data_IF_626123382689
#
_entry.id   IF_626123382689
#
_cell.length_a   1.000
_cell.length_b   1.000
_cell.length_c   1.000
_cell.angle_alpha   90.00
_cell.angle_beta   90.00
_cell.angle_gamma   90.00
#
_symmetry.space_group_name_H-M   'P 1'
#
loop_
_entity.id
_entity.type
_entity.pdbx_description
1 polymer ?
#
# COMPACT_ATOMS: atom_id res chain seq x y z
N UNK A 1 -14.68 -10.32 14.58
CA UNK A 1 -13.10 -9.70 13.73
C UNK A 1 -12.27 -9.36 15.15
N UNK A 2 -11.62 -10.43 15.46
CA UNK A 2 -10.38 -9.57 16.79
C UNK A 2 -10.05 -8.69 17.12
N UNK A 3 -9.92 -7.72 16.13
CA UNK A 3 -9.46 -6.51 16.25
C UNK A 3 -10.99 -5.31 16.48
N UNK A 4 -12.32 -5.94 16.54
CA UNK A 4 -13.19 -5.31 16.61
C UNK A 4 -13.70 -4.97 18.44
N UNK A 5 -12.79 -5.98 19.27
CA UNK A 5 -12.64 -5.42 20.84
C UNK A 5 -11.87 -4.39 20.94
N UNK A 6 -10.49 -4.16 20.09
CA UNK A 6 -9.55 -3.31 20.75
C UNK A 6 -10.15 -1.36 20.99
N UNK A 7 -10.21 -0.84 21.92
CA UNK A 7 -10.58 0.48 21.90
C UNK A 7 -9.67 1.51 20.96
N UNK A 8 -10.87 1.85 20.44
CA UNK A 8 -10.09 2.97 19.58
C UNK A 8 -10.01 2.34 18.28
N UNK A 9 -10.07 1.12 17.97
CA UNK A 9 -10.22 0.37 16.57
C UNK A 9 -11.47 0.29 16.11
N UNK A 10 -11.88 0.96 14.78
CA UNK A 10 -12.92 0.67 13.78
C UNK A 10 -12.61 -0.14 12.89
N UNK A 11 -13.16 -1.95 13.41
CA UNK A 11 -12.55 -2.86 12.09
C UNK A 11 -14.02 -2.86 11.14
N UNK A 12 -13.33 -2.97 9.68
CA UNK A 12 -14.35 -3.13 9.01
C UNK A 12 -13.86 -4.58 7.72
N UNK A 13 -14.81 -5.44 7.60
CA UNK A 13 -14.71 -6.42 6.67
C UNK A 13 -15.05 -6.10 4.97
N UNK A 14 -14.57 -5.69 4.40
CA UNK A 14 -15.08 -5.37 3.10
C UNK A 14 -14.40 -5.64 1.99
N UNK A 15 -14.92 -6.22 0.50
CA UNK A 15 -14.22 -6.34 -0.69
C UNK A 15 -13.74 -5.20 -1.24
N UNK A 16 -12.00 -5.52 -1.15
CA UNK A 16 -11.36 -4.05 -1.83
C UNK A 16 -11.08 -4.36 -3.49
N UNK A 17 -11.82 -5.40 -4.03
CA UNK A 17 -11.22 -5.83 -5.03
C UNK A 17 -12.99 -5.71 -6.19
N UNK A 18 -13.85 -5.60 -5.18
CA UNK A 18 -14.94 -5.23 -6.15
C UNK A 18 -15.65 -4.07 -7.15
N UNK A 19 -16.29 -3.85 -7.44
CA UNK A 19 -17.08 -2.52 -8.11
C UNK A 19 -17.54 -1.76 -7.78
N UNK A 20 -18.23 -1.55 -6.32
CA UNK A 20 -18.09 -0.58 -5.26
C UNK A 20 -16.87 -0.32 -4.84
N UNK A 21 -16.53 1.11 -4.52
CA UNK A 21 -15.31 1.42 -3.44
C UNK A 21 -15.86 1.28 -2.24
N UNK A 22 -15.83 0.71 -1.24
CA UNK A 22 -16.43 0.78 -0.03
C UNK A 22 -16.00 1.77 0.90
N UNK A 23 -14.91 2.82 0.44
CA UNK A 23 -14.60 3.72 1.44
C UNK A 23 -15.19 5.07 0.47
N UNK A 24 -15.78 4.89 -0.54
CA UNK A 24 -16.00 6.30 -1.05
C UNK A 24 -16.83 7.13 -0.05
N UNK A 25 -16.19 8.50 -0.50
CA UNK A 25 -16.27 9.55 0.43
C UNK A 25 -15.66 9.56 2.01
N UNK A 26 -14.66 8.91 2.27
CA UNK A 26 -14.01 8.77 3.51
C UNK A 26 -12.42 9.50 3.01
N UNK A 27 -12.19 9.94 3.83
CA UNK A 27 -10.67 10.71 4.02
C UNK A 27 -9.66 10.43 4.98
N UNK A 28 -8.60 10.40 5.03
CA UNK A 28 -8.02 9.60 6.40
C UNK A 28 -6.28 10.53 6.44
N UNK A 29 -6.00 11.25 7.82
CA UNK A 29 -4.73 11.99 7.47
C UNK A 29 -3.80 11.03 7.54
N UNK A 30 -3.92 9.35 7.48
CA UNK A 30 -2.86 8.33 7.10
C UNK A 30 -3.48 7.27 6.43
N UNK A 31 -2.86 6.60 5.63
CA UNK A 31 -3.19 5.54 5.58
C UNK A 31 -1.72 4.57 5.22
N UNK A 32 -2.04 3.49 5.66
CA UNK A 32 -1.12 2.45 5.90
C UNK A 32 -1.74 0.68 5.56
N UNK A 33 -0.74 0.75 4.18
CA UNK A 33 -0.91 -0.58 3.61
C UNK A 33 0.52 -1.34 3.12
N UNK A 34 0.09 -2.78 3.84
CA UNK A 34 1.45 -3.98 4.08
C UNK A 34 0.80 -4.80 2.91
N UNK A 35 1.51 -5.59 2.46
CA UNK A 35 1.71 -6.77 2.02
C UNK A 35 0.35 -7.10 0.89
N UNK A 36 -0.22 -6.25 0.55
CA UNK A 36 -1.01 -5.90 -0.68
C UNK A 36 -1.30 -5.18 -1.85
N UNK A 37 -1.49 -5.72 -2.87
CA UNK A 37 -1.49 -5.23 -4.05
C UNK A 37 -2.70 -5.60 -4.70
N UNK A 38 -3.34 -4.42 -5.11
CA UNK A 38 -4.85 -3.99 -6.73
C UNK A 38 -4.81 -3.39 -7.13
N UNK A 39 -3.98 -3.41 -8.05
CA UNK A 39 -3.75 -1.87 -9.31
C UNK A 39 -4.52 -1.60 -9.45
N UNK A 40 -5.92 -1.87 -10.05
CA UNK A 40 -7.09 -1.01 -10.24
C UNK A 40 -7.72 -0.34 -9.43
N UNK A 41 -7.54 -0.09 -8.05
CA UNK A 41 -7.87 0.74 -6.92
C UNK A 41 -6.76 1.63 -5.98
N UNK A 42 -6.07 1.26 -6.55
CA UNK A 42 -4.43 2.23 -5.97
C UNK A 42 -4.83 3.41 -6.18
N UNK A 43 -5.12 4.45 -7.50
CA UNK A 43 -5.80 5.60 -7.32
C UNK A 43 -7.21 5.83 -6.37
N UNK A 44 -7.66 4.90 -5.70
CA UNK A 44 -9.15 5.53 -4.86
C UNK A 44 -8.62 5.19 -3.53
N UNK A 45 -7.05 4.77 -3.58
CA UNK A 45 -6.55 4.46 -2.15
C UNK A 45 -5.83 5.91 -1.76
N UNK A 46 -5.44 6.23 -3.03
CA UNK A 46 -4.34 7.25 -2.71
C UNK A 46 -5.28 8.46 -2.51
N UNK A 47 -6.74 8.60 -3.64
CA UNK A 47 -7.34 9.79 -3.25
C UNK A 47 -7.92 10.28 -1.92
N UNK A 48 -8.21 9.21 -1.01
CA UNK A 48 -8.68 9.16 0.07
C UNK A 48 -7.55 9.57 0.89
N UNK A 49 -6.60 10.29 0.56
CA UNK A 49 -5.46 10.93 1.82
C UNK A 49 -6.07 12.57 1.67
N UNK A 50 -6.09 12.87 3.03
CA UNK A 50 -6.45 14.00 3.33
C UNK A 50 -5.22 15.01 2.73
N UNK A 51 -5.47 16.78 2.94
CA UNK A 51 -4.38 17.58 2.63
C UNK A 51 -3.26 17.21 4.12
N UNK A 52 -2.42 17.56 4.02
CA UNK A 52 -1.24 17.25 4.44
C UNK A 52 -1.32 15.62 5.81
N UNK A 53 -2.14 14.55 4.94
CA UNK A 53 -1.78 13.16 4.66
C UNK A 53 -1.25 12.52 4.51
N UNK A 54 -0.25 11.04 5.11
CA UNK A 54 1.16 10.39 4.69
C UNK A 54 0.14 9.09 4.52
N UNK A 55 1.20 8.57 3.42
CA UNK A 55 1.31 7.12 3.01
C UNK A 55 2.28 6.50 3.26
N UNK A 56 1.98 5.59 3.88
CA UNK A 56 2.84 4.55 4.26
C UNK A 56 2.55 3.25 2.88
N UNK A 57 3.03 2.87 2.37
CA UNK A 57 2.74 1.81 1.27
C UNK A 57 4.04 0.89 1.06
N UNK A 58 3.70 -0.96 1.66
CA UNK A 58 5.13 -1.34 1.63
C UNK A 58 4.20 -3.12 0.99
N UNK A 59 4.93 -3.47 -0.25
CA UNK A 59 4.26 -4.72 -0.52
C UNK A 59 5.56 -5.14 -1.98
N UNK A 60 5.38 -6.77 -2.23
CA UNK A 60 6.80 -7.01 -2.42
C UNK A 60 6.81 -6.73 -3.93
N UNK A 61 7.86 -6.52 -4.61
CA UNK A 61 8.27 -6.71 -5.99
C UNK A 61 9.02 -7.79 -6.70
N UNK A 62 9.11 -7.54 -7.71
CA UNK A 62 9.76 -8.62 -9.13
C UNK A 62 10.93 -9.10 -8.28
N UNK A 63 11.75 -10.39 -8.10
CA UNK A 63 12.64 -11.26 -7.65
C UNK A 63 12.04 -11.81 -6.41
N UNK A 64 11.04 -11.55 -5.96
CA UNK A 64 10.19 -11.91 -4.36
C UNK A 64 10.63 -13.30 -4.85
N UNK A 65 9.62 -13.73 -5.89
CA UNK A 65 9.56 -15.72 -6.47
C UNK A 65 10.56 -15.98 -5.73
N UNK A 66 11.78 -15.67 -5.46
CA UNK A 66 13.06 -16.20 -5.54
C UNK A 66 13.08 -16.80 -3.58
N UNK A 67 12.14 -16.28 -2.82
CA UNK A 67 12.49 -16.31 -1.61
C UNK A 67 10.96 -16.70 -0.71
N UNK A 68 10.05 -16.41 -1.67
CA UNK A 68 8.67 -17.11 -1.14
C UNK A 68 7.48 -16.43 -2.28
N UNK A 69 6.18 -16.45 -1.67
CA UNK A 69 4.91 -16.21 -2.50
C UNK A 69 5.04 -14.28 -1.82
N UNK A 70 3.81 -14.02 -2.46
CA UNK A 70 3.22 -13.85 -3.54
C UNK A 70 4.70 -14.35 -4.92
N UNK A 71 4.60 -14.84 -6.08
CA UNK A 71 5.51 -15.34 -7.47
C UNK A 71 4.90 -14.98 -8.30
N UNK A 72 3.39 -14.88 -8.49
CA UNK A 72 3.32 -14.06 -10.13
C UNK A 72 3.30 -12.57 -10.62
N UNK A 73 3.84 -12.04 -11.01
CA UNK A 73 3.67 -10.60 -11.56
C UNK A 73 2.44 -9.88 -11.15
N UNK A 74 1.79 -10.42 -11.60
CA UNK A 74 0.45 -9.55 -11.30
C UNK A 74 0.15 -8.82 -9.84
N UNK A 75 1.15 -9.58 -8.50
CA UNK A 75 1.27 -9.41 -7.50
C UNK A 75 2.47 -8.91 -7.02
N UNK A 76 3.06 -8.67 -8.22
CA UNK A 76 4.44 -8.52 -7.95
C UNK A 76 4.59 -6.85 -8.25
N UNK A 77 5.09 -5.93 -7.64
CA UNK A 77 5.68 -4.15 -7.84
C UNK A 77 6.76 -4.53 -8.82
N UNK A 78 7.14 -3.60 -10.41
CA UNK A 78 7.91 -3.50 -11.43
C UNK A 78 8.99 -2.53 -10.40
N UNK A 79 10.54 -2.95 -10.85
CA UNK A 79 11.33 -1.59 -10.19
C UNK A 79 10.65 0.05 -10.30
N UNK A 80 11.01 0.55 -9.29
CA UNK A 80 10.39 1.99 -8.85
C UNK A 80 8.78 2.04 -9.19
N UNK A 81 7.83 1.16 -9.33
CA UNK A 81 6.32 1.57 -9.56
C UNK A 81 5.72 2.04 -8.12
N UNK A 82 6.29 2.08 -6.50
CA UNK A 82 5.31 2.62 -5.58
C UNK A 82 5.91 3.99 -5.95
N UNK A 83 6.97 4.76 -6.28
CA UNK A 83 7.50 6.24 -6.30
C UNK A 83 6.58 6.34 -8.08
N UNK A 84 6.61 5.65 -9.37
CA UNK A 84 5.69 6.34 -10.16
C UNK A 84 4.20 6.14 -9.80
N UNK A 85 3.56 5.73 -8.80
CA UNK A 85 2.30 5.98 -8.30
C UNK A 85 2.27 7.03 -7.66
N UNK A 86 2.89 6.94 -6.03
CA UNK A 86 2.78 8.20 -5.78
C UNK A 86 2.66 9.58 -6.17
N UNK A 87 3.97 9.68 -6.92
CA UNK A 87 4.09 10.89 -8.05
C UNK A 87 2.88 11.17 -8.70
N UNK A 88 2.82 10.07 -9.41
CA UNK A 88 1.28 10.34 -10.25
C UNK A 88 -0.07 10.58 -9.35
N UNK A 89 -0.13 10.29 -8.08
CA UNK A 89 -1.18 10.68 -7.23
C UNK A 89 -0.56 12.68 -6.77
N UNK A 90 0.21 12.86 -6.76
CA UNK A 90 0.45 14.14 -6.57
C UNK A 90 1.25 14.15 -5.24
N UNK A 91 1.80 13.14 -4.48
CA UNK A 91 2.23 12.99 -3.46
C UNK A 91 3.67 12.84 -3.64
N UNK A 92 4.39 14.00 -2.40
CA UNK A 92 5.74 14.24 -2.16
C UNK A 92 6.32 13.30 -1.23
N UNK A 93 7.39 12.58 -1.94
CA UNK A 93 8.06 11.54 -1.17
C UNK A 93 8.98 11.98 0.04
N UNK A 94 8.71 11.10 0.92
CA UNK A 94 9.77 11.21 2.25
C UNK A 94 10.70 10.18 2.21
N UNK A 95 10.33 9.14 2.07
CA UNK A 95 11.61 8.04 2.03
C UNK A 95 10.86 6.79 1.05
N UNK A 96 11.90 6.44 0.24
CA UNK A 96 11.60 5.47 -0.62
C UNK A 96 12.73 3.87 0.04
N UNK A 97 12.22 2.71 -0.03
CA UNK A 97 12.94 1.67 -0.29
C UNK A 97 12.77 0.64 -1.26
N UNK A 98 13.90 0.08 -2.11
CA UNK A 98 13.69 -1.12 -3.03
C UNK A 98 14.52 -2.24 -2.79
N UNK A 99 13.98 -3.61 -2.77
CA UNK A 99 15.48 -4.21 -2.96
C UNK A 99 15.15 -5.27 -2.10
N UNK A 100 16.25 -6.46 -1.63
CA UNK A 100 16.08 -7.10 -0.66
C UNK A 100 16.11 -6.96 0.87
N UNK A 101 15.36 -7.65 1.81
CA UNK A 101 15.08 -7.26 2.68
C UNK A 101 15.68 -8.56 3.43
N UNK A 102 16.08 -8.60 4.60
CA UNK A 102 16.36 -10.21 5.46
C UNK A 102 15.76 -10.21 6.42
N UNK A 103 14.59 -9.14 7.31
CA UNK A 103 13.77 -9.04 8.17
C UNK A 103 12.50 -8.88 7.72
N UNK A 104 11.44 -9.14 8.26
CA UNK A 104 11.93 -10.20 9.54
C UNK A 104 11.93 -11.81 8.66
N UNK A 105 11.53 -11.80 7.28
CA UNK A 105 12.14 -12.70 6.69
C UNK A 105 12.57 -12.58 5.32
N UNK A 106 13.44 -13.60 4.45
CA UNK A 106 13.82 -13.12 3.22
C UNK A 106 13.32 -12.49 2.14
N UNK A 107 12.95 -11.41 1.63
CA UNK A 107 11.98 -11.14 0.67
C UNK A 107 12.58 -9.66 -0.50
N UNK A 108 11.96 -9.56 -1.56
CA UNK A 108 12.30 -8.46 -2.49
C UNK A 108 11.04 -7.86 -2.54
N UNK A 109 11.29 -6.20 -2.14
CA UNK A 109 10.23 -5.51 -1.34
C UNK A 109 10.32 -4.09 -2.09
N UNK A 110 9.28 -3.70 -2.18
CA UNK A 110 9.20 -1.80 -2.13
C UNK A 110 8.13 -1.41 -0.75
N UNK A 111 9.23 -0.17 -0.57
CA UNK A 111 8.66 0.82 0.44
C UNK A 111 8.33 1.88 0.10
N UNK A 112 7.27 2.78 0.54
CA UNK A 112 6.97 4.25 0.43
C UNK A 112 6.56 5.04 0.88
N UNK A 113 7.30 6.09 1.58
CA UNK A 113 6.44 7.27 2.54
C UNK A 113 6.55 8.64 2.08
N UNK A 114 4.73 8.75 2.02
CA UNK A 114 4.67 10.39 1.11
C UNK A 114 4.03 10.96 1.85
N UNK A 115 3.73 12.15 1.28
CA UNK A 115 2.80 13.55 1.87
C UNK A 115 2.16 13.91 1.38
N UNK A 116 0.62 14.36 1.43
CA UNK A 116 -0.14 15.06 0.60
C UNK A 116 0.59 16.31 0.87
N UNK A 117 0.35 17.58 -0.12
CA UNK A 117 0.51 19.04 0.53
C UNK A 117 -0.62 19.42 0.70
#
# INVERSE_FOLDING_TARGET
MKLSAVPGITAMQADLEGDEWPLAGRMFDGIIVTNYLWRPRLPDVLAMLAPGGVLIYETFMLGNEAYGKPSSPDFLLRPGELREVAQAAGLREIAFEEGYTASPKPAMRQAICAARE
#
